data_IF_015830553461
#
_entry.id   IF_015830553461
#
_cell.length_a   1.000
_cell.length_b   1.000
_cell.length_c   1.000
_cell.angle_alpha   90.00
_cell.angle_beta   90.00
_cell.angle_gamma   90.00
#
_symmetry.space_group_name_H-M   'P 1'
#
loop_
_entity.id
_entity.type
_entity.pdbx_description
1 polymer ?
#
# COMPACT_ATOMS: atom_id res chain seq x y z
N UNK A 1 10.79 4.47 -0.02
CA UNK A 1 10.19 3.50 -0.90
C UNK A 1 9.10 3.16 -0.72
N UNK A 2 8.19 3.15 -2.23
CA UNK A 2 7.00 3.18 -2.51
C UNK A 2 6.51 1.75 -2.34
N UNK A 3 5.19 1.56 -2.10
CA UNK A 3 4.48 -0.03 -1.90
C UNK A 3 3.48 0.63 -2.32
N UNK A 4 2.67 -0.03 -3.73
CA UNK A 4 1.09 0.48 -4.23
C UNK A 4 0.94 -1.29 -3.59
N UNK A 5 -0.71 -0.89 -3.27
CA UNK A 5 -1.93 -1.45 -3.70
C UNK A 5 -2.91 -1.29 -3.99
N UNK A 6 -4.12 -1.81 -4.24
CA UNK A 6 -5.52 -1.82 -4.81
C UNK A 6 -6.47 -3.07 -4.16
N UNK A 7 -7.63 -2.30 -4.01
CA UNK A 7 -8.75 -3.15 -3.37
C UNK A 7 -9.76 -2.64 -4.39
N UNK A 8 -11.07 -3.80 -4.58
CA UNK A 8 -11.73 -3.53 -4.95
C UNK A 8 -13.05 -2.44 -4.60
N UNK A 9 -13.59 -1.71 -5.93
CA UNK A 9 -14.82 -0.47 -5.48
C UNK A 9 -13.91 0.58 -5.18
N UNK A 10 -14.89 1.84 -4.96
CA UNK A 10 -14.31 2.98 -5.00
C UNK A 10 -13.19 3.63 -3.66
N UNK A 11 -13.25 4.65 -3.57
CA UNK A 11 -11.90 4.86 -2.72
C UNK A 11 -12.49 4.60 -1.32
N UNK A 12 -11.59 4.06 -0.15
CA UNK A 12 -12.75 3.73 0.83
C UNK A 12 -11.63 4.04 2.05
N UNK A 13 -11.96 5.27 2.61
CA UNK A 13 -10.66 6.34 3.46
C UNK A 13 -10.79 5.25 4.73
N UNK A 14 -11.65 4.37 5.03
CA UNK A 14 -11.76 3.62 6.05
C UNK A 14 -10.66 2.09 6.14
N UNK A 15 -10.66 2.01 4.78
CA UNK A 15 -9.75 0.63 4.74
C UNK A 15 -8.31 1.67 4.53
N UNK A 16 -8.30 2.63 4.20
CA UNK A 16 -6.78 3.51 3.35
C UNK A 16 -6.23 3.63 5.01
N UNK A 17 -7.26 4.14 5.92
CA UNK A 17 -6.64 4.14 7.48
C UNK A 17 -6.00 3.34 8.29
N UNK A 18 -7.13 1.97 7.79
CA UNK A 18 -6.94 0.98 8.44
C UNK A 18 -5.23 0.24 8.25
N UNK A 19 -5.09 0.31 6.97
CA UNK A 19 -3.82 -0.03 6.21
C UNK A 19 -2.70 0.69 6.57
N UNK A 20 -2.73 2.33 6.92
CA UNK A 20 -1.92 2.74 7.39
C UNK A 20 -1.51 2.60 9.30
N UNK A 21 -2.31 2.61 9.84
CA UNK A 21 -2.19 2.40 11.04
C UNK A 21 -1.36 0.86 11.37
N UNK A 22 -1.97 -0.11 10.55
CA UNK A 22 -1.41 -1.10 10.58
C UNK A 22 -0.14 -1.51 10.22
N UNK A 23 0.57 -0.61 9.19
CA UNK A 23 1.78 -0.54 8.84
C UNK A 23 2.77 -0.13 10.19
N UNK A 24 1.74 1.56 10.24
CA UNK A 24 2.57 2.55 11.28
C UNK A 24 3.01 1.48 12.97
N UNK A 25 1.82 0.76 13.49
CA UNK A 25 1.98 -0.04 14.16
C UNK A 25 3.27 -0.95 14.27
N UNK A 26 3.57 -2.09 13.23
CA UNK A 26 4.11 -3.04 12.46
C UNK A 26 5.66 -2.20 12.80
N UNK A 27 5.37 -1.23 11.77
CA UNK A 27 6.81 -1.07 10.94
C UNK A 27 7.34 0.57 11.02
N UNK A 28 6.42 1.48 11.67
CA UNK A 28 7.30 2.37 12.05
C UNK A 28 6.10 3.25 11.16
N UNK A 29 6.31 4.59 10.93
CA UNK A 29 5.52 5.75 9.97
C UNK A 29 5.40 5.45 9.07
N UNK A 30 4.51 5.57 8.23
CA UNK A 30 4.48 5.78 6.87
C UNK A 30 3.42 6.55 6.43
N UNK A 31 3.42 6.96 5.11
CA UNK A 31 2.61 8.33 4.58
C UNK A 31 2.25 7.08 3.57
N UNK A 32 0.93 7.98 3.29
CA UNK A 32 0.08 7.96 1.93
C UNK A 32 0.18 8.95 1.08
N UNK A 33 0.47 8.61 -0.02
CA UNK A 33 1.11 9.62 -1.12
C UNK A 33 -0.09 10.05 -2.04
N UNK A 34 -0.42 8.98 -2.54
CA UNK A 34 -1.50 8.96 -3.43
C UNK A 34 -2.64 7.61 -3.28
N UNK A 35 -4.19 8.55 -3.78
CA UNK A 35 -5.13 7.35 -4.02
C UNK A 35 -5.52 7.75 -5.33
N UNK A 36 -5.90 6.80 -6.17
CA UNK A 36 -6.03 6.79 -7.40
C UNK A 36 -7.58 5.52 -7.72
N UNK A 37 -8.79 6.08 -8.02
CA UNK A 37 -9.36 5.01 -8.32
C UNK A 37 -9.51 5.05 -9.95
N UNK A 38 -9.26 3.62 -10.87
CA UNK A 38 -9.75 3.75 -11.37
C UNK A 38 -10.64 3.23 -12.30
N UNK A 39 -10.30 3.05 -13.87
CA UNK A 39 -11.60 2.58 -14.49
C UNK A 39 -11.57 1.02 -14.26
N UNK A 40 -10.94 0.01 -13.99
CA UNK A 40 -10.95 -0.91 -13.61
C UNK A 40 -12.33 -1.68 -12.21
N UNK A 41 -12.62 -0.78 -11.53
CA UNK A 41 -13.40 -0.63 -10.54
C UNK A 41 -12.26 -1.07 -8.98
N UNK A 42 -11.29 -0.53 -9.35
CA UNK A 42 -9.89 -0.70 -8.76
C UNK A 42 -9.67 0.75 -7.54
N UNK A 43 -9.33 0.85 -6.47
CA UNK A 43 -8.58 1.94 -5.85
C UNK A 43 -7.21 1.71 -5.72
N UNK A 44 -6.34 2.11 -6.01
CA UNK A 44 -4.72 2.14 -5.53
C UNK A 44 -4.39 3.30 -4.98
N UNK A 45 -3.76 2.54 -4.09
CA UNK A 45 -2.84 3.71 -3.29
C UNK A 45 -1.33 3.83 -3.59
N UNK A 46 -0.49 4.61 -2.82
CA UNK A 46 0.69 4.69 -2.75
C UNK A 46 1.19 4.88 -1.44
N UNK A 47 1.76 3.74 -0.88
CA UNK A 47 2.81 4.52 -0.03
C UNK A 47 3.70 4.43 0.42
N UNK A 48 4.65 5.64 1.44
CA UNK A 48 5.64 5.79 1.32
C UNK A 48 6.41 5.63 2.61
N UNK A 49 7.44 4.47 2.50
CA UNK A 49 8.24 3.38 3.82
C UNK A 49 9.01 4.81 4.14
N UNK A 50 9.65 5.06 5.60
CA UNK A 50 10.92 5.75 5.61
C UNK A 50 12.36 4.60 5.27
N UNK A 51 11.94 3.46 5.27
CA UNK A 51 12.79 2.43 5.11
C UNK A 51 12.72 1.59 4.10
N UNK A 52 13.42 1.58 3.49
CA UNK A 52 13.60 0.39 2.24
C UNK A 52 13.42 -0.94 3.21
N UNK A 53 14.22 -1.19 4.31
CA UNK A 53 14.48 -2.33 4.08
C UNK A 53 13.34 -3.32 4.82
N UNK A 54 12.30 -2.52 5.14
CA UNK A 54 11.27 -3.65 5.49
C UNK A 54 10.13 -3.81 4.06
N UNK A 55 10.60 -3.45 3.35
CA UNK A 55 9.35 -3.53 2.37
C UNK A 55 8.84 -4.93 1.93
N UNK A 56 9.72 -5.96 2.23
CA UNK A 56 8.90 -7.14 1.80
C UNK A 56 8.45 -7.85 3.38
N UNK A 57 8.45 -7.39 4.38
CA UNK A 57 7.62 -7.84 5.55
C UNK A 57 6.53 -6.97 5.21
N UNK A 58 6.15 -5.68 5.09
CA UNK A 58 5.30 -4.94 4.58
C UNK A 58 4.47 -5.62 3.47
N UNK A 59 5.01 -5.92 2.35
CA UNK A 59 4.04 -6.35 0.98
C UNK A 59 3.31 -7.71 1.67
N UNK A 60 4.33 -8.67 2.20
CA UNK A 60 3.57 -9.76 3.26
C UNK A 60 2.20 -9.15 4.60
N UNK A 61 2.62 -8.28 5.02
CA UNK A 61 1.35 -8.09 5.96
C UNK A 61 0.15 -7.31 5.27
N UNK A 62 0.51 -6.81 4.34
CA UNK A 62 -0.41 -6.64 3.38
C UNK A 62 -1.15 -7.22 2.93
N UNK A 63 -0.46 -8.42 1.94
CA UNK A 63 -1.65 -9.46 1.37
C UNK A 63 -1.71 -10.47 2.34
N UNK A 64 -1.33 -10.77 3.66
CA UNK A 64 -2.06 -11.52 4.12
C UNK A 64 -3.34 -10.69 4.90
N UNK A 65 -3.59 -9.51 4.49
CA UNK A 65 -5.25 -8.88 5.08
C UNK A 65 -6.15 -9.65 4.22
N UNK A 66 -6.60 -10.04 3.66
CA UNK A 66 -7.73 -10.25 2.56
C UNK A 66 -7.92 -9.10 1.91
N UNK A 67 -7.98 -8.06 2.46
CA UNK A 67 -8.96 -6.83 1.83
C UNK A 67 -8.15 -6.32 0.67
N UNK A 68 -7.57 -6.80 0.30
CA UNK A 68 -6.71 -6.16 -1.10
C UNK A 68 -6.35 -6.93 -2.07
N UNK A 69 -6.21 -6.25 -2.88
CA UNK A 69 -6.39 -7.12 -4.60
C UNK A 69 -5.07 -7.51 -4.82
N UNK A 70 -4.68 -6.51 -5.08
CA UNK A 70 -2.55 -6.53 -5.24
C UNK A 70 -2.05 -5.23 -4.35
N UNK A 71 -0.39 -5.68 -4.41
CA UNK A 71 0.19 -5.31 -3.26
C UNK A 71 1.22 -5.74 -4.32
N UNK A 72 2.11 -4.63 -4.35
CA UNK A 72 3.89 -4.46 -5.13
C UNK A 72 4.07 -3.37 -5.04
N UNK A 73 5.86 -3.59 -4.65
CA UNK A 73 6.72 -2.18 -4.82
C UNK A 73 6.70 -1.78 -6.05
N UNK A 74 6.46 -0.11 -5.94
CA UNK A 74 6.67 0.42 -6.93
C UNK A 74 7.85 0.80 -7.93
N UNK A 75 7.74 0.40 -8.72
CA UNK A 75 8.73 0.62 -10.10
C UNK A 75 10.14 0.14 -9.45
N UNK A 76 10.15 -0.74 -8.73
CA UNK A 76 11.10 -1.31 -8.19
C UNK A 76 12.27 -1.96 -9.31
N UNK A 77 13.35 -1.17 -8.95
CA UNK A 77 14.42 -1.52 -10.18
C UNK A 77 14.35 -0.52 -11.59
N UNK A 78 13.41 -0.32 -11.22
CA UNK A 78 12.83 0.81 -12.60
C UNK A 78 13.77 1.95 -13.12
N UNK A 79 14.26 2.86 -12.37
CA UNK A 79 14.76 3.79 -12.63
C UNK A 79 16.26 3.31 -12.64
N UNK A 80 16.56 2.06 -12.30
CA UNK A 80 18.18 1.78 -12.40
C UNK A 80 18.33 1.85 -13.89
#
# INVERSE_FOLDING_TARGET
MKIIYSYEGERNEGLESSVLQDVGERFGQAGQTASHSGEEGLTTVTLDLPRAEHWQKVVEALEGRGDLVEVAPESFGEGA
#
